data_IF_206337000608
#
_entry.id   IF_206337000608
#
_cell.length_a   1.000
_cell.length_b   1.000
_cell.length_c   1.000
_cell.angle_alpha   90.00
_cell.angle_beta   90.00
_cell.angle_gamma   90.00
#
_symmetry.space_group_name_H-M   'P 1'
#
loop_
_entity.id
_entity.type
_entity.pdbx_description
1 polymer ?
#
# COMPACT_ATOMS: atom_id res chain seq x y z
N UNK A 1 -24.70 43.35 22.27
CA UNK A 1 -25.77 43.63 22.15
C UNK A 1 -26.66 42.53 21.08
N UNK A 2 -27.49 41.70 21.05
CA UNK A 2 -27.78 40.71 20.64
C UNK A 2 -28.85 40.46 19.50
N UNK A 3 -28.82 39.34 18.90
CA UNK A 3 -29.21 38.57 18.14
C UNK A 3 -31.07 39.00 18.03
N UNK A 4 -32.20 39.56 17.02
CA UNK A 4 -32.97 39.29 16.83
C UNK A 4 -33.67 38.72 15.11
N UNK A 5 -34.60 37.62 14.94
CA UNK A 5 -34.69 36.87 13.98
C UNK A 5 -35.61 37.15 12.82
N UNK A 6 -34.85 36.36 11.87
CA UNK A 6 -35.87 35.90 10.36
C UNK A 6 -36.37 35.09 11.18
N UNK A 7 -38.23 34.82 10.57
CA UNK A 7 -38.78 33.60 11.00
C UNK A 7 -38.90 32.86 9.69
N UNK A 8 -38.63 31.59 9.86
CA UNK A 8 -38.88 30.37 8.75
C UNK A 8 -40.62 29.84 8.67
N UNK A 9 -41.59 30.10 8.25
CA UNK A 9 -43.08 29.93 8.28
C UNK A 9 -43.56 28.45 7.60
N UNK A 10 -43.41 27.97 8.80
CA UNK A 10 -43.70 26.14 8.55
C UNK A 10 -45.02 26.72 8.16
N UNK A 11 -45.56 26.16 6.48
CA UNK A 11 -46.64 26.12 6.19
C UNK A 11 -46.75 24.48 5.67
N UNK A 12 -47.84 23.76 6.27
CA UNK A 12 -48.60 22.64 6.22
C UNK A 12 -49.77 22.99 4.94
N UNK A 13 -49.76 22.12 4.07
CA UNK A 13 -51.07 22.02 3.55
C UNK A 13 -51.01 20.38 2.79
N UNK A 14 -52.81 19.77 3.37
CA UNK A 14 -52.87 18.24 2.94
C UNK A 14 -53.50 18.28 1.67
N UNK A 15 -53.43 17.02 1.81
CA UNK A 15 -54.61 16.51 0.70
C UNK A 15 -54.58 16.55 -0.65
N UNK A 16 -54.90 15.26 -1.35
CA UNK A 16 -55.76 14.85 -2.16
C UNK A 16 -55.18 13.74 -2.63
N UNK A 17 -55.37 12.36 -2.93
CA UNK A 17 -55.11 11.30 -3.22
C UNK A 17 -56.18 11.40 -4.57
N UNK A 18 -55.58 10.21 -5.56
CA UNK A 18 -56.38 9.84 -6.72
C UNK A 18 -55.61 8.32 -7.36
N UNK A 19 -56.37 7.52 -7.11
CA UNK A 19 -56.60 6.11 -6.74
C UNK A 19 -56.10 6.05 -8.67
N UNK A 20 -54.99 5.50 -8.79
CA UNK A 20 -54.88 4.78 -10.46
C UNK A 20 -55.59 3.01 -10.38
N UNK A 21 -55.81 2.58 -11.35
CA UNK A 21 -56.72 1.53 -11.52
C UNK A 21 -55.71 0.41 -11.14
N UNK A 22 -56.23 -0.92 -10.66
CA UNK A 22 -55.58 -2.43 -9.93
C UNK A 22 -55.19 -2.94 -11.03
N UNK A 23 -53.73 -3.10 -11.22
CA UNK A 23 -53.34 -4.36 -12.38
C UNK A 23 -53.48 -5.30 -12.08
N UNK A 24 -54.17 -6.31 -12.20
CA UNK A 24 -53.98 -7.81 -11.96
C UNK A 24 -53.05 -8.86 -12.05
N UNK A 25 -53.10 -9.29 -10.41
CA UNK A 25 -52.14 -10.41 -9.67
C UNK A 25 -50.73 -11.08 -10.31
N UNK A 26 -49.83 -10.79 -11.08
CA UNK A 26 -49.54 -12.18 -10.62
C UNK A 26 -48.84 -12.85 -9.99
N UNK A 27 -49.32 -14.11 -9.95
CA UNK A 27 -48.71 -15.17 -9.03
C UNK A 27 -47.10 -15.26 -8.82
N UNK A 28 -46.85 -14.63 -7.52
CA UNK A 28 -45.23 -14.95 -7.26
C UNK A 28 -45.61 -16.67 -7.07
N UNK A 29 -44.32 -17.25 -7.56
CA UNK A 29 -43.82 -18.74 -7.06
C UNK A 29 -42.99 -18.74 -6.46
N UNK A 30 -43.70 -19.26 -5.08
CA UNK A 30 -42.20 -19.62 -4.20
C UNK A 30 -41.11 -19.95 -4.62
N UNK A 31 -40.28 -18.84 -4.35
CA UNK A 31 -38.65 -19.32 -4.83
C UNK A 31 -38.30 -19.94 -3.71
N UNK A 32 -38.49 -21.50 -3.88
CA UNK A 32 -37.59 -21.90 -3.32
C UNK A 32 -35.99 -21.85 -2.47
N UNK A 33 -35.52 -22.45 -1.72
CA UNK A 33 -33.82 -21.88 -1.19
C UNK A 33 -32.97 -22.06 -1.91
N UNK A 34 -32.43 -20.80 -2.54
CA UNK A 34 -31.39 -20.83 -3.48
C UNK A 34 -29.63 -20.98 -2.96
N UNK A 35 -29.30 -22.44 -2.74
CA UNK A 35 -28.11 -22.53 -2.33
C UNK A 35 -27.09 -21.56 -3.30
N UNK A 36 -26.69 -20.86 -2.08
CA UNK A 36 -25.61 -19.70 -2.28
C UNK A 36 -24.28 -20.38 -3.11
N UNK A 37 -23.10 -19.76 -3.40
CA UNK A 37 -21.81 -20.43 -3.57
C UNK A 37 -21.34 -21.38 -2.61
N UNK A 38 -20.61 -22.01 -2.48
CA UNK A 38 -19.99 -23.19 -1.82
C UNK A 38 -19.22 -22.50 -0.97
N UNK A 39 -18.96 -21.97 0.71
CA UNK A 39 -17.81 -21.57 1.47
C UNK A 39 -16.61 -22.06 1.11
N UNK A 40 -15.78 -21.37 0.93
CA UNK A 40 -14.25 -22.07 0.62
C UNK A 40 -13.91 -22.80 1.96
N UNK A 41 -13.58 -23.83 1.28
CA UNK A 41 -13.38 -25.41 1.78
C UNK A 41 -11.88 -24.89 2.72
N UNK A 42 -12.05 -25.31 4.23
CA UNK A 42 -10.76 -25.24 5.12
C UNK A 42 -9.75 -26.10 4.90
N UNK A 43 -8.44 -25.38 4.75
CA UNK A 43 -7.25 -26.47 4.44
C UNK A 43 -6.92 -27.48 5.52
N UNK A 44 -7.55 -28.85 4.87
CA UNK A 44 -7.95 -29.81 5.98
C UNK A 44 -6.21 -30.70 5.91
N UNK A 45 -6.12 -30.67 7.28
CA UNK A 45 -4.10 -30.77 7.34
C UNK A 45 -4.26 -32.59 7.36
N UNK A 46 -3.45 -33.40 6.70
CA UNK A 46 -3.53 -34.16 6.66
C UNK A 46 -3.49 -34.94 7.81
N UNK A 47 -4.33 -36.35 8.37
CA UNK A 47 -4.60 -37.00 9.68
C UNK A 47 -3.13 -37.56 10.06
N UNK A 48 -2.54 -37.08 10.82
CA UNK A 48 -1.85 -37.66 12.08
C UNK A 48 -1.03 -36.82 13.06
N UNK A 49 -1.77 -36.41 14.08
CA UNK A 49 -1.25 -35.61 15.37
C UNK A 49 -2.64 -34.77 15.16
N UNK A 50 -3.48 -34.57 16.25
CA UNK A 50 -4.33 -33.58 16.55
C UNK A 50 -3.30 -33.02 17.39
N UNK A 51 -2.83 -32.13 17.08
CA UNK A 51 -1.83 -30.80 17.60
C UNK A 51 -3.13 -29.62 18.07
N UNK A 52 -3.00 -29.76 19.32
CA UNK A 52 -4.23 -28.61 19.82
C UNK A 52 -3.57 -27.70 19.47
N UNK A 53 -4.66 -27.19 18.62
CA UNK A 53 -4.84 -25.67 17.77
C UNK A 53 -4.40 -24.21 18.18
N UNK A 54 -3.28 -23.46 18.25
CA UNK A 54 -2.15 -22.55 18.79
C UNK A 54 -3.51 -21.52 18.98
N UNK A 55 -4.93 -21.63 18.94
CA UNK A 55 -5.84 -20.76 18.79
C UNK A 55 -6.41 -21.68 20.37
N UNK A 56 -6.62 -23.04 20.40
CA UNK A 56 -7.32 -23.91 21.38
C UNK A 56 -6.55 -23.33 22.94
N UNK A 57 -5.03 -22.98 22.33
CA UNK A 57 -4.03 -23.15 23.84
C UNK A 57 -4.39 -21.66 24.11
N UNK A 58 -4.46 -20.71 23.39
CA UNK A 58 -4.25 -19.23 23.51
C UNK A 58 -5.55 -18.97 24.38
N UNK A 59 -6.46 -19.54 24.22
CA UNK A 59 -8.31 -19.33 24.46
C UNK A 59 -8.38 -20.26 25.94
N UNK A 60 -7.14 -21.44 26.13
CA UNK A 60 -7.19 -22.07 27.59
C UNK A 60 -6.24 -21.43 28.24
N UNK A 61 -5.23 -20.71 27.99
CA UNK A 61 -4.61 -19.99 28.94
C UNK A 61 -5.21 -18.31 29.15
N UNK A 62 -5.97 -17.93 28.43
CA UNK A 62 -6.90 -16.82 28.52
C UNK A 62 -8.30 -17.43 29.31
N UNK A 63 -8.29 -17.99 29.61
CA UNK A 63 -9.77 -18.63 30.38
C UNK A 63 -9.05 -19.03 31.47
N UNK A 64 -7.83 -19.61 31.68
CA UNK A 64 -7.28 -19.62 33.22
C UNK A 64 -6.65 -18.75 33.96
N UNK A 65 -6.41 -17.72 32.56
CA UNK A 65 -5.70 -16.47 33.69
C UNK A 65 -6.91 -15.77 34.84
N UNK A 66 -5.71 -15.59 35.89
CA UNK A 66 -6.82 -14.63 37.05
C UNK A 66 -6.29 -13.43 36.85
N UNK A 67 -6.86 -12.64 37.34
CA UNK A 67 -7.11 -10.95 37.52
C UNK A 67 -5.59 -10.87 38.35
N UNK A 68 -4.64 -9.71 37.27
CA UNK A 68 -3.39 -9.69 37.66
C UNK A 68 -2.14 -10.55 37.44
N UNK A 69 -2.35 -11.86 36.61
CA UNK A 69 -1.67 -12.83 36.80
C UNK A 69 -0.94 -12.33 35.39
N UNK A 70 0.44 -12.52 34.92
CA UNK A 70 0.90 -12.59 33.86
C UNK A 70 1.11 -13.92 33.05
N UNK A 71 0.26 -14.41 31.65
CA UNK A 71 0.39 -15.57 31.31
C UNK A 71 1.73 -15.89 30.50
N UNK A 72 2.87 -16.44 30.80
CA UNK A 72 4.18 -16.77 30.34
C UNK A 72 3.60 -17.49 28.98
N UNK A 73 2.89 -16.97 27.68
CA UNK A 73 2.79 -18.03 26.72
C UNK A 73 4.05 -18.01 26.00
N UNK A 74 4.41 -19.65 25.67
CA UNK A 74 5.94 -19.68 24.75
C UNK A 74 5.82 -19.31 23.56
N UNK A 75 6.98 -18.64 22.78
CA UNK A 75 6.61 -18.45 21.58
C UNK A 75 6.79 -19.71 20.73
N UNK A 76 6.06 -19.34 19.81
CA UNK A 76 6.01 -20.53 18.72
C UNK A 76 7.07 -21.12 18.03
N UNK A 77 7.01 -22.36 17.81
CA UNK A 77 8.28 -22.74 16.89
C UNK A 77 7.82 -22.96 15.73
N UNK A 78 9.06 -21.98 15.33
CA UNK A 78 9.12 -21.21 13.49
C UNK A 78 9.23 -22.76 13.08
N UNK A 79 8.31 -22.92 12.52
CA UNK A 79 8.57 -23.72 10.95
C UNK A 79 10.27 -24.36 10.47
N UNK A 80 10.44 -25.13 10.21
CA UNK A 80 11.44 -24.99 9.55
C UNK A 80 11.43 -24.37 8.26
N UNK A 81 10.50 -24.37 7.14
CA UNK A 81 10.21 -23.73 5.86
C UNK A 81 10.42 -22.38 6.23
N UNK A 82 10.19 -21.44 6.98
CA UNK A 82 10.21 -20.14 7.20
C UNK A 82 11.68 -19.59 7.39
N UNK A 83 12.70 -20.77 7.68
CA UNK A 83 14.24 -20.18 7.61
C UNK A 83 15.00 -20.47 6.48
N UNK A 84 14.43 -21.59 5.50
CA UNK A 84 14.20 -21.56 3.76
C UNK A 84 14.39 -20.06 3.49
N UNK A 85 12.77 -20.11 3.91
CA UNK A 85 12.29 -18.45 3.17
C UNK A 85 13.19 -17.16 3.48
N UNK A 86 13.49 -16.87 4.67
CA UNK A 86 14.63 -15.92 4.86
C UNK A 86 15.89 -16.01 4.45
N UNK A 87 16.30 -17.29 4.29
CA UNK A 87 17.41 -17.37 3.47
C UNK A 87 17.32 -16.86 2.01
N UNK A 88 16.64 -17.30 1.53
CA UNK A 88 16.23 -16.67 0.20
C UNK A 88 15.98 -15.44 -0.32
N UNK A 89 14.93 -14.99 1.02
CA UNK A 89 14.83 -13.20 0.78
C UNK A 89 16.12 -12.31 0.63
N UNK A 90 16.90 -13.29 1.75
CA UNK A 90 18.78 -12.69 1.83
C UNK A 90 19.61 -12.78 0.77
N UNK A 91 19.03 -13.75 -0.15
CA UNK A 91 19.99 -14.07 -1.22
C UNK A 91 19.61 -13.42 -2.23
N UNK A 92 18.99 -12.87 -2.57
CA UNK A 92 18.42 -12.04 -3.86
C UNK A 92 16.97 -11.07 -3.69
N UNK A 93 17.76 -9.91 -2.56
CA UNK A 93 15.82 -9.18 -1.79
C UNK A 93 15.50 -8.23 -3.17
N UNK A 94 16.23 -8.11 -4.43
CA UNK A 94 16.37 -7.55 -5.22
C UNK A 94 15.04 -8.03 -6.20
N UNK A 95 15.62 -9.36 -6.45
CA UNK A 95 14.42 -10.12 -7.65
C UNK A 95 13.37 -10.56 -6.72
N UNK A 96 13.30 -10.58 -5.28
CA UNK A 96 11.67 -10.95 -4.76
C UNK A 96 10.94 -9.30 -4.30
N UNK A 97 11.63 -8.74 -4.05
CA UNK A 97 10.96 -7.17 -4.43
C UNK A 97 10.27 -7.31 -5.97
N UNK A 98 11.05 -7.16 -6.61
CA UNK A 98 10.67 -7.17 -7.84
C UNK A 98 9.12 -7.87 -8.57
N UNK A 99 9.64 -9.22 -8.27
CA UNK A 99 8.60 -10.49 -8.83
C UNK A 99 7.12 -10.40 -7.87
N UNK A 100 7.11 -10.29 -6.41
CA UNK A 100 6.27 -9.73 -5.55
C UNK A 100 5.58 -8.10 -5.69
N UNK A 101 6.36 -7.32 -6.09
CA UNK A 101 5.75 -5.95 -6.97
C UNK A 101 4.92 -6.42 -8.16
N UNK A 102 5.15 -6.53 -8.79
CA UNK A 102 4.67 -7.73 -10.21
C UNK A 102 3.23 -8.30 -9.53
N UNK A 103 3.27 -9.03 -8.76
CA UNK A 103 2.24 -10.11 -8.41
C UNK A 103 1.03 -9.03 -7.74
N UNK A 104 1.22 -7.78 -6.93
CA UNK A 104 0.79 -6.90 -6.39
C UNK A 104 0.63 -5.48 -7.58
N UNK A 105 0.61 -6.06 -8.70
CA UNK A 105 0.46 -4.83 -9.79
C UNK A 105 1.25 -3.92 -9.97
N UNK A 106 2.44 -3.61 -9.05
CA UNK A 106 3.20 -2.68 -9.37
C UNK A 106 4.04 -2.98 -10.68
N UNK A 107 4.25 -1.72 -11.35
CA UNK A 107 4.96 -1.92 -12.84
C UNK A 107 6.24 -1.50 -12.26
N UNK A 108 7.19 -2.22 -12.41
CA UNK A 108 8.91 -2.40 -12.09
C UNK A 108 9.67 -1.78 -13.29
N UNK A 109 10.43 -1.19 -13.60
CA UNK A 109 11.03 -0.47 -14.44
C UNK A 109 12.62 -0.61 -13.90
N UNK A 110 13.57 -1.25 -14.36
CA UNK A 110 14.73 -1.65 -14.06
C UNK A 110 15.79 -0.57 -14.97
N UNK A 111 16.64 0.17 -14.45
CA UNK A 111 17.16 1.22 -15.49
C UNK A 111 19.15 0.22 -15.16
N UNK A 112 19.62 0.67 -16.24
CA UNK A 112 21.20 -0.01 -16.22
C UNK A 112 21.75 0.74 -16.02
N UNK A 113 21.68 2.59 -16.30
CA UNK A 113 22.51 3.33 -16.09
C UNK A 113 21.73 4.67 -15.58
N UNK A 114 21.64 5.02 -14.29
CA UNK A 114 21.26 6.23 -13.72
C UNK A 114 21.16 7.55 -14.20
N UNK A 115 21.88 7.54 -15.37
CA UNK A 115 21.27 8.82 -16.65
C UNK A 115 19.90 8.61 -17.36
N UNK A 116 19.40 7.62 -17.72
CA UNK A 116 18.06 7.33 -18.30
C UNK A 116 17.06 7.66 -17.18
N UNK A 117 17.44 7.85 -15.55
CA UNK A 117 16.32 8.33 -14.98
C UNK A 117 15.07 9.08 -15.25
N UNK A 118 16.09 10.60 -15.24
CA UNK A 118 15.05 11.46 -16.06
C UNK A 118 14.05 11.40 -17.36
N UNK A 119 14.64 10.62 -18.60
CA UNK A 119 14.14 9.94 -19.28
C UNK A 119 12.79 9.33 -19.44
N UNK A 120 13.02 8.22 -18.72
CA UNK A 120 12.31 7.45 -17.79
C UNK A 120 10.91 8.05 -17.10
N UNK A 121 11.53 8.95 -16.09
CA UNK A 121 10.29 9.31 -15.24
C UNK A 121 9.56 10.69 -16.22
N UNK A 122 10.00 11.25 -17.07
CA UNK A 122 9.39 11.38 -18.01
C UNK A 122 8.36 10.88 -19.11
N UNK A 123 9.20 9.89 -19.88
CA UNK A 123 8.30 9.03 -20.20
C UNK A 123 6.42 8.50 -19.52
N UNK A 124 7.00 7.99 -18.66
CA UNK A 124 6.20 7.52 -17.54
C UNK A 124 5.03 8.79 -16.78
N UNK A 125 5.61 9.63 -16.46
CA UNK A 125 4.77 11.28 -16.77
C UNK A 125 3.49 11.03 -17.60
N UNK A 126 4.36 11.22 -19.10
CA UNK A 126 3.73 11.43 -19.87
C UNK A 126 3.04 12.49 -20.13
N UNK A 127 3.69 14.06 -19.78
CA UNK A 127 2.96 15.26 -19.92
C UNK A 127 2.31 15.53 -19.14
N UNK A 128 1.34 14.86 -18.72
CA UNK A 128 0.61 14.70 -17.06
C UNK A 128 1.06 15.83 -16.26
N UNK A 129 0.35 16.66 -15.52
CA UNK A 129 0.60 17.72 -14.30
C UNK A 129 1.35 16.85 -13.03
N UNK A 130 2.19 17.35 -12.98
CA UNK A 130 3.26 16.43 -12.47
C UNK A 130 3.50 16.77 -10.88
N UNK A 131 3.68 16.32 -9.99
CA UNK A 131 4.31 16.91 -8.72
C UNK A 131 6.19 15.83 -9.01
N UNK A 132 7.30 16.51 -8.59
CA UNK A 132 8.38 16.32 -8.42
C UNK A 132 9.37 16.41 -6.91
N UNK A 133 9.20 15.48 -6.46
CA UNK A 133 10.07 15.77 -5.11
C UNK A 133 11.37 15.98 -5.31
N UNK A 134 11.57 17.23 -4.51
CA UNK A 134 13.23 17.99 -4.67
C UNK A 134 14.15 17.59 -4.34
N UNK A 135 14.09 16.48 -3.60
CA UNK A 135 15.14 15.11 -3.32
C UNK A 135 15.89 14.61 -4.27
N UNK A 136 15.01 14.26 -5.53
CA UNK A 136 15.34 13.67 -6.37
C UNK A 136 16.34 14.26 -7.53
N UNK A 137 16.69 15.27 -7.24
CA UNK A 137 17.74 16.18 -7.75
C UNK A 137 19.11 15.46 -7.84
N UNK A 138 19.20 15.20 -6.81
CA UNK A 138 20.60 14.69 -5.93
C UNK A 138 20.54 12.98 -6.74
N UNK A 139 19.79 12.77 -7.16
CA UNK A 139 19.74 11.43 -8.06
C UNK A 139 19.73 11.72 -9.90
N UNK A 140 20.06 12.70 -10.07
CA UNK A 140 20.28 13.39 -11.26
C UNK A 140 19.07 13.43 -12.04
N UNK A 141 17.96 13.62 -11.20
CA UNK A 141 16.32 14.31 -11.79
C UNK A 141 16.39 15.92 -11.46
N UNK A 142 16.96 16.00 -13.27
CA UNK A 142 16.86 17.66 -13.62
C UNK A 142 15.41 18.07 -14.17
N UNK A 143 14.48 18.99 -13.11
CA UNK A 143 13.27 19.23 -12.92
C UNK A 143 13.75 20.13 -15.07
N UNK A 144 13.89 20.55 -15.08
CA UNK A 144 14.24 21.25 -16.66
C UNK A 144 14.41 20.11 -17.74
N UNK A 145 15.16 19.18 -17.66
CA UNK A 145 14.90 18.22 -18.76
C UNK A 145 13.96 17.46 -18.36
N UNK A 146 12.92 16.89 -17.51
CA UNK A 146 11.79 16.14 -17.55
C UNK A 146 10.82 16.74 -18.65
N UNK A 147 10.83 18.37 -18.85
CA UNK A 147 9.87 18.96 -19.61
C UNK A 147 8.42 18.84 -19.50
N UNK A 148 8.21 18.96 -17.98
CA UNK A 148 6.48 18.58 -17.68
C UNK A 148 6.10 19.46 -17.16
N UNK A 149 4.67 19.62 -17.13
CA UNK A 149 3.73 20.37 -16.41
C UNK A 149 3.55 20.05 -14.49
N UNK A 150 4.69 21.16 -14.01
CA UNK A 150 4.77 20.72 -12.79
C UNK A 150 3.67 21.77 -11.98
N UNK A 151 4.17 20.69 -10.77
CA UNK A 151 3.00 21.18 -9.63
C UNK A 151 3.51 21.54 -8.88
N UNK A 152 3.03 22.58 -7.90
CA UNK A 152 3.80 23.28 -6.27
C UNK A 152 3.14 21.98 -5.51
N UNK A 153 3.69 21.52 -4.33
CA UNK A 153 3.52 21.10 -2.95
C UNK A 153 1.99 21.49 -2.52
N UNK A 154 1.50 23.03 -2.69
CA UNK A 154 0.70 23.55 -2.13
C UNK A 154 -0.51 22.92 -3.27
N UNK A 155 -0.42 23.00 -4.48
CA UNK A 155 -1.54 22.71 -5.72
C UNK A 155 -1.54 20.66 -5.87
N UNK A 156 -1.04 20.04 -4.77
CA UNK A 156 -0.57 18.58 -5.09
C UNK A 156 -2.14 17.86 -5.20
N UNK A 157 -3.40 18.35 -5.01
CA UNK A 157 -4.40 17.86 -5.34
C UNK A 157 -4.85 17.92 -7.19
N UNK A 158 -3.86 19.13 -7.59
CA UNK A 158 -4.07 19.20 -8.60
C UNK A 158 -3.19 18.31 -9.68
N UNK A 159 -2.24 17.51 -8.98
CA UNK A 159 -1.64 16.69 -9.79
C UNK A 159 -1.72 15.50 -9.96
N UNK A 160 -1.99 14.84 -11.17
CA UNK A 160 -1.75 13.70 -11.85
C UNK A 160 -0.76 12.25 -11.84
N UNK A 161 0.37 12.84 -11.48
CA UNK A 161 1.46 11.93 -11.09
C UNK A 161 2.27 12.41 -10.20
N UNK A 162 2.46 11.87 -8.85
CA UNK A 162 3.20 11.84 -8.25
C UNK A 162 5.22 11.37 -8.14
N UNK A 163 5.79 12.08 -7.92
CA UNK A 163 7.37 11.35 -8.28
C UNK A 163 7.77 11.40 -6.98
N UNK A 164 8.19 10.65 -6.41
CA UNK A 164 9.04 10.17 -4.82
C UNK A 164 10.52 9.64 -5.22
N UNK A 165 11.26 10.10 -4.47
CA UNK A 165 11.93 8.56 -4.11
C UNK A 165 11.86 7.88 -3.00
N UNK A 166 12.27 6.72 -2.82
CA UNK A 166 12.25 6.00 -1.75
C UNK A 166 13.27 5.60 -1.27
N UNK A 167 12.79 5.44 0.49
CA UNK A 167 14.59 4.88 1.55
C UNK A 167 14.81 3.90 1.59
N UNK A 168 13.44 3.21 1.41
CA UNK A 168 13.93 1.70 1.38
C UNK A 168 12.67 1.08 0.27
N UNK A 169 13.32 -0.50 -0.14
CA UNK A 169 12.00 -1.22 -0.36
C UNK A 169 12.17 -2.41 0.66
N UNK A 170 11.17 -3.16 1.05
CA UNK A 170 11.44 -4.70 1.49
C UNK A 170 10.58 -5.31 0.54
N UNK A 171 11.76 -6.67 0.83
CA UNK A 171 11.89 -7.26 -0.59
C UNK A 171 10.44 -8.41 0.29
N UNK A 172 10.13 -9.09 1.20
CA UNK A 172 9.52 -9.71 1.94
C UNK A 172 7.98 -9.31 1.57
N UNK A 173 7.82 -8.34 1.46
CA UNK A 173 6.19 -7.46 1.53
C UNK A 173 5.95 -6.70 -0.25
N UNK A 174 7.05 -6.56 -0.80
CA UNK A 174 7.11 -5.64 -1.84
C UNK A 174 6.55 -4.20 -1.20
N UNK A 175 6.64 -3.22 -0.13
CA UNK A 175 6.76 -2.40 0.26
C UNK A 175 7.61 -1.54 0.26
N UNK A 176 7.51 -0.08 -0.40
CA UNK A 176 8.25 1.36 -0.56
C UNK A 176 8.09 1.67 0.53
N UNK A 177 8.79 2.14 1.12
CA UNK A 177 9.29 3.01 2.72
C UNK A 177 9.94 4.15 2.12
N UNK A 178 8.79 5.57 2.69
CA UNK A 178 9.36 6.47 2.50
C UNK A 178 9.30 6.93 4.33
N UNK A 179 10.39 7.71 4.42
CA UNK A 179 10.38 8.61 5.53
C UNK A 179 9.81 10.13 5.30
N UNK A 180 9.15 10.04 6.61
CA UNK A 180 8.76 11.69 5.98
C UNK A 180 9.90 13.07 6.47
N UNK A 181 10.03 13.88 5.21
CA UNK A 181 10.63 14.56 5.85
C UNK A 181 10.05 16.19 5.02
N UNK A 182 10.74 17.67 5.74
CA UNK A 182 10.09 18.47 4.95
C UNK A 182 9.88 19.04 3.61
N UNK A 183 10.99 18.51 3.19
CA UNK A 183 10.86 18.34 1.66
C UNK A 183 10.34 17.03 0.79
N UNK A 184 10.07 16.45 1.60
CA UNK A 184 8.66 14.75 1.60
C UNK A 184 7.51 15.18 1.47
N UNK A 185 6.36 15.86 1.29
CA UNK A 185 5.11 16.14 1.80
C UNK A 185 4.47 14.64 1.27
N UNK A 186 3.90 13.66 2.40
CA UNK A 186 3.56 12.35 2.78
C UNK A 186 2.37 12.57 1.42
N UNK A 187 1.85 13.17 0.94
CA UNK A 187 0.66 13.43 -0.08
C UNK A 187 1.14 13.20 -1.17
N UNK A 188 2.25 13.58 -1.62
CA UNK A 188 2.81 13.18 -3.15
C UNK A 188 3.32 11.77 -3.28
N UNK A 189 3.19 11.07 -2.14
CA UNK A 189 2.72 9.77 -2.77
C UNK A 189 1.23 8.68 -2.37
N UNK A 190 0.49 9.60 -1.83
CA UNK A 190 -0.97 9.35 -1.69
C UNK A 190 -2.23 9.80 -2.41
N UNK A 191 -1.77 11.20 -2.61
CA UNK A 191 -2.86 11.82 -3.08
C UNK A 191 -3.24 11.69 -4.89
N UNK A 192 -1.55 11.78 -5.75
CA UNK A 192 -2.19 11.55 -6.63
C UNK A 192 -2.74 10.24 -7.33
N UNK A 193 -3.00 10.23 -8.54
CA UNK A 193 -3.57 9.26 -9.25
C UNK A 193 -3.15 7.79 -9.22
N UNK A 194 -1.37 8.65 -9.48
CA UNK A 194 -0.57 7.91 -10.04
C UNK A 194 0.99 7.63 -9.59
N UNK A 195 1.63 7.13 -8.40
CA UNK A 195 2.78 7.34 -8.07
C UNK A 195 4.13 6.61 -9.11
N UNK A 196 4.99 7.61 -8.96
CA UNK A 196 6.23 6.82 -9.75
C UNK A 196 7.25 7.05 -7.99
N UNK A 197 7.46 5.64 -7.63
CA UNK A 197 8.94 5.87 -6.28
C UNK A 197 10.05 5.65 -7.41
N UNK A 198 11.11 6.61 -7.41
CA UNK A 198 12.42 5.86 -7.42
C UNK A 198 13.19 5.37 -6.36
N UNK A 199 13.45 4.32 -6.50
CA UNK A 199 14.28 3.63 -5.68
C UNK A 199 15.38 2.68 -6.05
N UNK A 200 16.38 2.80 -5.22
CA UNK A 200 17.82 1.81 -5.30
C UNK A 200 17.87 0.43 -5.44
N UNK A 201 18.55 -0.23 -5.90
CA UNK A 201 18.81 -1.74 -5.89
C UNK A 201 19.29 -2.17 -4.52
N UNK A 202 20.57 -0.99 -4.30
CA UNK A 202 20.99 -1.34 -2.50
C UNK A 202 20.76 -1.06 -1.78
N UNK A 203 19.25 -0.14 -1.45
CA UNK A 203 17.92 0.17 -0.88
C UNK A 203 16.91 -0.74 -0.49
N UNK A 204 17.28 -2.23 -0.98
CA UNK A 204 16.22 -3.41 -0.88
C UNK A 204 16.78 -3.78 -0.01
N UNK A 205 15.88 -3.84 1.28
CA UNK A 205 15.74 -5.32 1.82
C UNK A 205 15.51 -6.20 2.22
N UNK A 206 15.50 -7.20 3.11
CA UNK A 206 14.99 -8.69 2.85
C UNK A 206 13.82 -8.17 3.38
N UNK A 207 13.55 -7.92 4.81
CA UNK A 207 12.37 -7.82 5.93
C UNK A 207 12.27 -6.11 6.54
N UNK A 208 11.33 -6.52 7.11
CA UNK A 208 10.68 -5.12 7.76
C UNK A 208 11.85 -5.05 9.46
N UNK A 209 12.78 -6.13 9.70
CA UNK A 209 13.51 -6.35 10.75
C UNK A 209 14.53 -5.37 10.62
N UNK A 210 15.31 -5.62 9.11
CA UNK A 210 16.61 -5.05 8.59
C UNK A 210 16.00 -3.75 8.29
N UNK A 211 15.03 -3.08 8.15
CA UNK A 211 14.55 -1.67 8.32
C UNK A 211 14.71 -0.96 9.77
N UNK A 212 13.81 -1.80 10.98
CA UNK A 212 13.85 -1.19 12.15
C UNK A 212 15.50 -0.95 12.17
N UNK A 213 16.24 -2.03 12.01
CA UNK A 213 18.01 -1.74 12.58
C UNK A 213 18.71 -0.43 11.70
N UNK A 214 17.90 -0.28 10.19
CA UNK A 214 18.33 1.00 9.76
C UNK A 214 18.11 2.22 10.02
N UNK A 215 17.10 2.69 10.99
CA UNK A 215 16.52 3.69 11.61
C UNK A 215 17.33 4.09 12.41
N UNK A 216 17.45 5.31 12.35
CA UNK A 216 18.19 6.06 13.34
C UNK A 216 17.09 7.25 14.02
N UNK A 217 16.72 6.65 15.23
CA UNK A 217 15.52 6.79 15.97
C UNK A 217 14.08 6.75 14.77
N UNK A 218 12.81 7.64 15.60
CA UNK A 218 11.43 7.30 14.64
C UNK A 218 11.49 8.86 13.95
N UNK A 219 11.28 8.61 12.78
CA UNK A 219 10.52 9.62 12.24
C UNK A 219 9.23 10.27 12.50
N UNK A 220 9.09 11.39 12.23
CA UNK A 220 7.41 12.17 12.38
C UNK A 220 6.38 11.46 11.62
N UNK A 221 6.94 10.69 10.58
CA UNK A 221 6.04 9.67 10.08
C UNK A 221 6.69 8.86 9.15
N UNK A 222 6.54 7.34 8.50
CA UNK A 222 7.14 6.44 7.70
C UNK A 222 5.24 5.77 7.31
N UNK A 223 5.73 5.95 5.73
CA UNK A 223 4.74 5.75 5.08
C UNK A 223 5.33 4.38 4.48
N UNK A 224 4.36 3.28 4.17
CA UNK A 224 4.61 1.94 3.96
C UNK A 224 4.00 1.80 2.83
N UNK A 225 3.99 1.75 1.74
CA UNK A 225 3.08 1.65 0.43
C UNK A 225 3.52 -0.34 -0.10
N UNK A 226 2.22 -1.02 -0.22
CA UNK A 226 2.77 -2.40 -0.72
C UNK A 226 1.61 -2.37 -1.67
N UNK A 227 2.33 -1.63 -2.92
CA UNK A 227 1.66 -1.32 -4.17
C UNK A 227 0.57 -0.65 -4.48
N UNK A 228 -0.52 -0.73 -5.43
CA UNK A 228 -1.78 0.49 -5.61
C UNK A 228 -2.36 -0.04 -4.35
N UNK A 229 -3.23 1.35 -4.17
CA UNK A 229 -4.29 1.03 -3.49
C UNK A 229 -5.54 0.63 -3.96
N UNK A 230 -5.67 -0.24 -3.07
CA UNK A 230 -6.93 -1.84 -3.04
C UNK A 230 -7.76 -2.05 -2.09
N UNK A 231 -9.07 -1.08 -2.19
CA UNK A 231 -9.67 -0.80 -0.74
C UNK A 231 -10.58 -2.36 -0.79
N UNK A 232 -10.67 -3.22 -0.64
CA UNK A 232 -10.87 -4.51 -0.54
C UNK A 232 -12.27 -4.76 0.22
N UNK A 233 -12.41 -3.78 1.41
CA UNK A 233 -12.63 -4.36 2.92
C UNK A 233 -13.86 -3.15 3.69
N UNK A 234 -14.34 -2.43 2.66
CA UNK A 234 -15.18 -0.97 2.86
C UNK A 234 -16.35 -1.47 2.53
N UNK A 235 -16.84 -1.83 1.16
CA UNK A 235 -18.01 -2.08 0.51
C UNK A 235 -18.20 -3.59 -0.30
N UNK A 236 -17.56 -4.35 0.04
CA UNK A 236 -17.56 -5.82 -0.22
C UNK A 236 -17.06 -5.81 -2.52
N UNK A 237 -16.73 -4.68 -2.75
CA UNK A 237 -16.76 -4.59 -3.70
C UNK A 237 -15.15 -4.20 -4.11
N UNK A 238 -14.38 -4.51 -4.86
CA UNK A 238 -13.06 -3.55 -5.64
C UNK A 238 -13.04 -2.93 -6.10
N UNK A 239 -13.10 -1.81 -4.92
CA UNK A 239 -12.67 -0.61 -5.20
C UNK A 239 -10.59 0.01 -5.42
N UNK A 240 -10.64 0.30 -6.53
CA UNK A 240 -9.07 0.86 -6.98
C UNK A 240 -8.90 1.87 -6.73
N UNK A 241 -7.92 2.34 -5.95
CA UNK A 241 -7.91 4.11 -6.01
C UNK A 241 -8.31 5.00 -5.10
N UNK A 242 -9.63 4.56 -4.42
CA UNK A 242 -10.19 5.44 -3.41
C UNK A 242 -9.37 6.24 -2.51
N UNK A 243 -8.19 5.62 -1.55
CA UNK A 243 -7.56 5.74 -0.76
C UNK A 243 -5.71 6.00 -1.04
N UNK A 244 -5.61 5.71 -2.41
CA UNK A 244 -4.38 6.11 -2.45
C UNK A 244 -4.56 5.90 -4.14
N UNK A 245 -2.65 6.17 -4.77
CA UNK A 245 -2.96 5.94 -5.84
C UNK A 245 -3.21 4.24 -7.03
N UNK A 246 -4.08 4.51 -7.82
CA UNK A 246 -4.53 3.52 -8.23
C UNK A 246 -3.40 2.87 -9.15
N UNK A 247 -2.47 3.66 -9.53
CA UNK A 247 -1.44 3.27 -10.53
C UNK A 247 -0.07 3.32 -10.12
N UNK A 248 0.69 2.34 -9.52
CA UNK A 248 2.29 2.26 -8.93
C UNK A 248 3.50 2.05 -9.76
N UNK A 249 4.52 2.56 -9.93
CA UNK A 249 5.28 2.75 -10.85
C UNK A 249 7.01 2.48 -9.82
N UNK A 250 7.84 1.48 -10.03
CA UNK A 250 8.95 1.52 -9.49
C UNK A 250 9.94 1.99 -10.29
N UNK A 251 10.69 2.84 -10.35
CA UNK A 251 11.28 3.06 -11.31
C UNK A 251 13.25 2.53 -10.20
N UNK A 252 14.08 1.41 -10.22
CA UNK A 252 14.83 0.96 -10.02
C UNK A 252 16.31 0.96 -10.61
N UNK A 253 16.87 1.86 -9.71
CA UNK A 253 18.58 2.27 -10.10
C UNK A 253 19.32 1.27 -9.50
N UNK A 254 20.57 1.26 -10.22
CA UNK A 254 21.43 0.26 -9.93
C UNK A 254 22.09 0.74 -8.55
N UNK A 255 22.96 0.17 -8.02
CA UNK A 255 23.45 0.55 -7.09
C UNK A 255 24.80 2.03 -7.43
N UNK A 256 24.91 2.61 -6.45
CA UNK A 256 26.29 4.09 -6.72
C UNK A 256 27.24 3.50 -6.86
N UNK A 257 27.87 3.65 -7.99
CA UNK A 257 29.87 2.95 -8.62
C UNK A 257 30.33 3.33 -7.80
N UNK A 258 30.34 4.26 -6.76
CA UNK A 258 31.20 4.96 -5.62
C UNK A 258 31.77 3.75 -4.84
N UNK A 259 31.34 2.78 -4.71
CA UNK A 259 32.21 1.40 -4.26
C UNK A 259 32.84 0.51 -4.84
N UNK A 260 32.45 0.64 -5.88
CA UNK A 260 33.32 -0.61 -6.68
C UNK A 260 35.09 0.19 -6.88
N UNK A 261 35.12 1.01 -6.69
CA UNK A 261 36.28 2.12 -6.00
C UNK A 261 37.28 2.08 -4.38
N UNK A 262 36.64 1.00 -3.50
CA UNK A 262 37.33 0.65 -2.37
C UNK A 262 37.36 -0.56 -2.53
N UNK A 263 37.43 -1.33 -3.36
CA UNK A 263 37.90 -2.71 -3.06
C UNK A 263 38.86 -3.15 -4.32
N UNK A 264 39.18 -2.64 -5.36
CA UNK A 264 40.08 -2.88 -6.51
C UNK A 264 41.74 -1.93 -5.65
N UNK A 265 41.93 -1.28 -4.32
CA UNK A 265 42.59 -0.48 -3.85
C UNK A 265 43.32 -1.50 -3.11
N UNK A 266 42.92 -2.93 -2.41
CA UNK A 266 43.31 -3.99 -1.72
C UNK A 266 44.42 -4.92 -2.29
#
# INVERSE_FOLDING_TARGET
MPSAPVPLGLRGCAGAGTRGPARPGRRFAALGPRSGPAAPQPHTLPPGRQKVSSREEILRAVRSARPGETLELGSPEVPAEAAGYRRQLQADPVGVFVRRAEELGVRVHRLGDPRELAAAVAQLCGGRRTYVEPALRDLGVSLRELGLPLVEWDRLSEAEVGVTGADYGIAESATLVLVARPDRPRSASLLPPVHVAVLREDRVLADLFDLVERLDGLPSALVLASGPSRSADIEMSLAVGVHGPGTVHVVLLPPDGQERRAESAK
#
